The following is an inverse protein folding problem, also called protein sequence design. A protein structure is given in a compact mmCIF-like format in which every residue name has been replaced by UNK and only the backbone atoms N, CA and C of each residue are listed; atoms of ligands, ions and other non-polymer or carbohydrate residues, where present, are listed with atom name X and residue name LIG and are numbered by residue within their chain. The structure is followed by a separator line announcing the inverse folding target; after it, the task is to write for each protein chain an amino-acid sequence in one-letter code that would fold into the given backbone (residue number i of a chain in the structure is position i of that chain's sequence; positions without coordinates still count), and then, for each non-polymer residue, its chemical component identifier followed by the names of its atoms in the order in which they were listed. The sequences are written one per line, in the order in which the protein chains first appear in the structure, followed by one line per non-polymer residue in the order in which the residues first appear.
data_IF_056664470593
#
_entry.id   IF_056664470593
#
_cell.length_a   1.000
_cell.length_b   1.000
_cell.length_c   1.000
_cell.angle_alpha   90.00
_cell.angle_beta   90.00
_cell.angle_gamma   90.00
#
_symmetry.space_group_name_H-M   'P 1'
#
loop_
_entity.id
_entity.type
_entity.pdbx_description
1 polymer ?
#
# COMPACT_ATOMS: atom_id res chain seq x y z
N UNK A 1 41.69 33.30 33.31
CA UNK A 1 40.35 33.50 33.95
C UNK A 1 39.45 33.91 32.65
N UNK A 2 38.73 33.38 31.76
CA UNK A 2 38.00 32.16 31.94
C UNK A 2 38.03 31.19 30.62
N UNK A 3 38.31 29.79 30.59
CA UNK A 3 37.61 28.75 29.64
C UNK A 3 36.49 28.61 29.83
N UNK A 4 35.75 29.25 28.41
CA UNK A 4 34.53 27.51 28.14
C UNK A 4 34.51 27.62 26.87
N UNK A 5 35.47 26.71 26.06
CA UNK A 5 34.88 25.96 25.21
C UNK A 5 33.97 25.00 25.07
N UNK A 6 32.67 25.03 24.97
CA UNK A 6 31.57 24.13 25.53
C UNK A 6 31.53 23.64 23.64
N UNK A 7 31.88 22.60 23.81
CA UNK A 7 31.98 21.85 22.52
C UNK A 7 30.18 20.89 23.08
N UNK A 8 29.80 20.90 22.75
CA UNK A 8 28.63 20.19 23.24
C UNK A 8 28.32 19.43 21.31
N UNK A 9 28.83 17.70 21.27
CA UNK A 9 28.54 17.38 20.00
C UNK A 9 27.03 18.09 19.97
N UNK A 10 27.10 18.58 18.53
CA UNK A 10 25.77 18.13 17.81
C UNK A 10 25.44 16.90 17.68
N UNK A 11 24.85 15.92 18.33
CA UNK A 11 23.68 14.96 18.07
C UNK A 11 23.45 14.90 16.60
N UNK A 12 24.00 13.97 15.60
CA UNK A 12 23.37 14.09 14.43
C UNK A 12 21.54 13.69 14.10
N UNK A 13 21.44 15.02 14.01
CA UNK A 13 19.41 14.42 13.84
C UNK A 13 19.20 14.45 12.59
N UNK A 14 20.19 13.96 11.81
CA UNK A 14 19.41 13.22 10.65
C UNK A 14 18.63 12.09 10.50
N UNK A 15 17.42 12.41 10.31
CA UNK A 15 16.74 11.11 10.21
C UNK A 15 16.85 10.11 9.10
N UNK A 16 17.82 8.89 9.35
CA UNK A 16 17.97 7.98 7.69
C UNK A 16 16.69 7.80 6.69
N UNK A 17 16.64 7.80 5.81
CA UNK A 17 15.60 8.08 5.00
C UNK A 17 15.17 6.29 5.05
N UNK A 18 15.14 5.76 5.38
CA UNK A 18 14.00 4.44 6.18
C UNK A 18 13.43 5.23 7.26
N UNK A 19 14.09 5.69 8.56
CA UNK A 19 13.11 5.67 9.31
C UNK A 19 12.09 6.80 9.32
N UNK A 20 12.02 7.70 8.21
CA UNK A 20 11.39 8.71 7.73
C UNK A 20 10.66 7.80 6.45
N UNK A 21 11.06 7.02 5.84
CA UNK A 21 9.93 6.61 4.73
C UNK A 21 8.90 5.49 5.79
N UNK A 22 9.48 4.66 7.01
CA UNK A 22 8.80 4.01 7.97
C UNK A 22 7.76 4.90 9.12
N UNK A 23 8.16 5.95 9.15
CA UNK A 23 7.05 6.78 10.18
C UNK A 23 5.95 7.17 9.01
N UNK A 24 6.76 7.66 7.75
CA UNK A 24 4.85 7.79 7.08
C UNK A 24 4.07 6.73 6.66
N UNK A 25 5.00 5.68 6.56
CA UNK A 25 4.15 4.08 5.72
C UNK A 25 2.99 4.26 7.26
N UNK A 26 3.64 4.01 8.35
CA UNK A 26 2.43 4.33 9.76
C UNK A 26 1.30 5.32 9.33
N UNK A 27 1.28 6.01 8.28
CA UNK A 27 0.52 6.86 8.38
C UNK A 27 -0.52 6.79 7.73
N UNK A 28 -0.35 5.02 6.41
CA UNK A 28 -1.27 5.27 5.69
C UNK A 28 -1.51 4.02 5.79
N UNK A 29 -0.95 3.17 7.24
CA UNK A 29 -1.18 1.65 7.55
C UNK A 29 -2.02 1.53 8.98
N UNK A 30 -2.74 0.26 9.27
CA UNK A 30 -3.40 0.27 10.50
C UNK A 30 -2.78 0.09 11.38
N UNK A 31 -2.96 0.64 12.66
CA UNK A 31 -2.12 0.64 14.04
C UNK A 31 -1.64 -1.09 14.29
N UNK A 32 -2.34 -2.06 13.51
CA UNK A 32 -2.29 -3.59 14.09
C UNK A 32 -0.65 -3.68 12.87
N UNK A 33 -0.36 -2.73 12.07
CA UNK A 33 0.99 -2.62 11.19
C UNK A 33 2.43 -1.91 11.63
N UNK A 34 2.12 -0.80 12.52
CA UNK A 34 2.75 0.36 12.39
C UNK A 34 2.73 0.91 14.27
N UNK A 35 1.28 0.26 14.70
CA UNK A 35 1.17 1.21 16.28
C UNK A 35 0.38 2.45 16.01
N UNK A 36 0.44 2.97 14.94
CA UNK A 36 0.20 4.46 14.94
C UNK A 36 -1.75 4.45 14.88
N UNK A 37 -2.31 4.63 16.26
CA UNK A 37 -3.94 4.43 16.46
C UNK A 37 -4.47 5.55 15.29
N UNK A 38 -3.51 6.83 15.53
CA UNK A 38 -4.29 8.19 14.63
C UNK A 38 -4.27 8.23 13.11
N UNK A 39 -3.88 6.70 12.53
CA UNK A 39 -3.07 6.89 11.40
C UNK A 39 -4.54 7.17 10.36
N UNK A 40 -4.17 7.19 9.07
CA UNK A 40 -5.31 7.73 8.16
C UNK A 40 -5.95 6.63 7.90
N UNK A 41 -5.33 5.30 7.90
CA UNK A 41 -6.28 3.79 7.80
C UNK A 41 -7.25 4.15 8.74
N UNK A 42 -6.80 4.06 10.30
CA UNK A 42 -7.75 3.72 11.28
C UNK A 42 -8.79 5.07 11.27
N UNK A 43 -8.58 6.23 10.64
CA UNK A 43 -9.53 7.08 10.31
C UNK A 43 -10.63 6.60 9.03
N UNK A 44 -9.99 6.19 8.20
CA UNK A 44 -11.05 5.66 6.96
C UNK A 44 -12.02 4.22 6.80
N UNK A 45 -10.92 3.33 7.59
CA UNK A 45 -11.45 2.08 7.74
C UNK A 45 -12.20 1.46 9.25
N UNK A 46 -11.43 2.47 10.26
CA UNK A 46 -11.80 1.62 11.76
C UNK A 46 -13.57 2.08 11.57
N UNK A 47 -13.76 1.32 12.58
CA UNK A 47 -15.21 0.86 13.13
C UNK A 47 -16.74 0.85 12.02
N UNK A 48 -15.91 0.84 10.97
CA UNK A 48 -17.41 -0.01 9.58
C UNK A 48 -17.40 -1.25 9.91
N UNK A 49 -18.67 -1.20 9.74
CA UNK A 49 -19.88 -2.83 9.37
C UNK A 49 -19.09 -3.18 8.39
N UNK A 50 -19.36 -4.14 7.95
CA UNK A 50 -19.71 -5.29 6.78
C UNK A 50 -20.35 -4.26 5.29
N UNK A 51 -21.60 -3.81 5.50
CA UNK A 51 -22.50 -3.25 4.87
C UNK A 51 -21.74 -1.71 4.25
N UNK A 52 -21.31 -1.13 5.16
CA UNK A 52 -20.46 0.04 5.18
C UNK A 52 -19.42 -0.02 4.00
N UNK A 53 -18.74 -1.14 4.63
CA UNK A 53 -17.34 -1.50 3.64
C UNK A 53 -17.68 -1.71 2.14
N UNK A 54 -19.08 -1.87 1.66
CA UNK A 54 -19.46 -2.08 0.40
C UNK A 54 -20.37 -1.65 -0.22
N UNK A 55 -20.67 -0.23 0.24
CA UNK A 55 -20.90 0.84 -0.01
C UNK A 55 -20.60 1.17 -1.25
N UNK A 56 -21.35 1.75 -2.48
CA UNK A 56 -20.42 2.47 -3.76
C UNK A 56 -21.74 3.63 -4.11
N UNK A 57 -21.25 5.12 -3.51
CA UNK A 57 -22.12 5.62 -3.05
C UNK A 57 -22.98 6.23 -5.07
N UNK A 58 -22.28 5.52 -6.15
CA UNK A 58 -22.60 5.14 -7.29
C UNK A 58 -22.42 4.05 -7.90
N UNK A 59 -22.73 3.39 -8.90
CA UNK A 59 -22.87 2.15 -9.45
C UNK A 59 -21.39 1.88 -10.26
N UNK A 60 -20.79 3.49 -10.64
CA UNK A 60 -19.73 3.75 -11.45
C UNK A 60 -18.50 3.61 -10.41
N UNK A 61 -18.73 4.29 -9.25
CA UNK A 61 -17.54 4.30 -8.07
C UNK A 61 -17.15 2.63 -7.45
N UNK A 62 -16.03 2.94 -6.64
CA UNK A 62 -15.24 1.83 -6.29
C UNK A 62 -15.89 2.13 -4.89
N UNK A 63 -16.49 0.77 -3.86
CA UNK A 63 -16.36 0.59 -2.50
C UNK A 63 -15.20 0.73 -1.75
N UNK A 64 -15.46 1.17 -0.79
CA UNK A 64 -13.97 0.99 0.44
C UNK A 64 -13.42 -0.64 0.57
N UNK A 65 -14.46 -1.40 0.33
CA UNK A 65 -13.81 -2.59 0.17
C UNK A 65 -12.34 -2.90 -1.24
N UNK A 66 -13.11 -2.60 -2.02
CA UNK A 66 -12.59 -2.43 -3.18
C UNK A 66 -11.04 -1.44 -3.47
N UNK A 67 -11.44 0.07 -2.65
CA UNK A 67 -10.30 0.68 -2.36
C UNK A 67 -8.92 -0.21 -1.48
N UNK A 68 -9.74 -0.68 -0.30
CA UNK A 68 -8.63 -1.43 0.86
C UNK A 68 -7.78 -2.63 0.01
N UNK A 69 -8.73 -3.83 -1.24
CA UNK A 69 -8.26 -4.55 -1.75
C UNK A 69 -7.14 -3.93 -2.64
N UNK A 70 -7.65 -3.41 -3.22
CA UNK A 70 -6.39 -2.07 -4.90
C UNK A 70 -5.19 -1.83 -3.92
N UNK A 71 -5.26 -0.64 -2.78
CA UNK A 71 -3.97 -0.48 -2.07
C UNK A 71 -3.50 -1.63 -1.95
N UNK A 72 -3.63 -2.78 -0.85
CA UNK A 72 -3.08 -3.87 -0.55
C UNK A 72 -2.40 -4.50 -1.72
N UNK A 73 -3.16 -4.57 -2.74
CA UNK A 73 -2.70 -5.54 -4.28
C UNK A 73 -1.33 -4.56 -5.10
N UNK A 74 -1.72 -3.18 -5.20
CA UNK A 74 -0.63 -2.70 -5.74
C UNK A 74 0.68 -2.67 -4.90
N UNK A 75 0.60 -2.38 -3.24
CA UNK A 75 2.02 -2.17 -2.49
C UNK A 75 2.42 -3.94 -2.71
N UNK A 76 2.04 -4.89 -2.37
CA UNK A 76 2.72 -6.14 -2.38
C UNK A 76 2.99 -6.27 -3.75
N UNK A 77 2.36 -5.87 -4.85
CA UNK A 77 3.15 -6.12 -6.53
C UNK A 77 4.68 -5.29 -6.60
N UNK A 78 4.26 -4.31 -6.05
CA UNK A 78 5.65 -3.02 -6.26
C UNK A 78 6.58 -3.74 -5.26
N UNK A 79 6.27 -3.72 -3.92
CA UNK A 79 7.22 -4.13 -2.99
C UNK A 79 8.06 -5.53 -3.18
N UNK A 80 6.85 -6.62 -2.86
CA UNK A 80 7.40 -8.12 -3.15
C UNK A 80 8.40 -8.14 -4.64
N UNK A 81 7.39 -8.10 -6.05
CA UNK A 81 8.22 -8.77 -7.53
C UNK A 81 8.71 -7.74 -7.78
N UNK A 82 8.58 -6.54 -7.80
CA UNK A 82 9.38 -5.53 -9.00
C UNK A 82 10.87 -5.02 -7.48
N UNK A 83 10.17 -4.42 -6.46
CA UNK A 83 11.56 -4.02 -5.65
C UNK A 83 12.64 -5.29 -5.03
N UNK A 84 11.77 -5.84 -3.77
CA UNK A 84 12.67 -7.06 -3.42
C UNK A 84 12.66 -8.92 -4.18
N UNK A 85 12.14 -8.38 -5.28
CA UNK A 85 12.21 -9.80 -6.61
C UNK A 85 11.80 -10.81 -5.49
N UNK A 86 11.19 -10.92 -4.84
CA UNK A 86 10.04 -11.86 -3.77
C UNK A 86 8.92 -12.30 -4.34
N UNK A 87 8.17 -13.43 -3.81
CA UNK A 87 6.57 -13.87 -4.22
C UNK A 87 5.62 -13.13 -3.38
N UNK A 88 4.66 -12.99 -3.61
CA UNK A 88 4.04 -11.79 -3.26
C UNK A 88 3.35 -12.21 -1.97
N UNK A 89 2.75 -11.40 -1.44
CA UNK A 89 1.81 -11.97 0.04
C UNK A 89 0.55 -12.99 -0.86
N UNK A 90 0.17 -12.64 -1.59
CA UNK A 90 -1.00 -12.64 -2.59
C UNK A 90 -1.00 -14.14 -3.22
N UNK A 91 -0.85 -15.33 -3.02
CA UNK A 91 -0.98 -16.91 -2.96
C UNK A 91 -2.31 -17.36 -3.42
N UNK A 92 -2.08 -18.19 -3.77
CA UNK A 92 -3.61 -19.41 -3.80
C UNK A 92 -4.74 -19.31 -2.60
N UNK A 93 -3.63 -19.27 -1.23
CA UNK A 93 -4.21 -19.57 -0.26
C UNK A 93 -5.32 -17.93 0.18
N UNK A 94 -4.44 -17.34 -0.05
CA UNK A 94 -4.94 -15.53 0.09
C UNK A 94 -6.39 -15.68 -1.03
N UNK A 95 -5.92 -15.93 -2.29
CA UNK A 95 -6.73 -15.98 -2.86
C UNK A 95 -8.38 -16.70 -2.16
N UNK A 96 -7.85 -17.74 -2.35
CA UNK A 96 -8.98 -18.62 -1.65
C UNK A 96 -9.81 -18.23 -0.53
N UNK A 97 -9.26 -17.36 0.39
CA UNK A 97 -9.52 -17.18 1.79
C UNK A 97 -10.20 -15.24 1.43
N UNK A 98 -9.73 -14.50 0.84
CA UNK A 98 -10.17 -13.05 0.12
C UNK A 98 -11.53 -13.74 -1.03
N UNK A 99 -11.94 -15.12 -1.44
CA UNK A 99 -12.93 -15.11 -2.13
C UNK A 99 -12.47 -13.69 -4.25
N UNK A 100 -11.53 -14.08 -4.30
CA UNK A 100 -10.74 -13.08 -5.22
C UNK A 100 -9.89 -13.84 -6.30
N UNK A 101 -10.13 -14.85 -7.01
CA UNK A 101 -9.45 -15.12 -7.84
C UNK A 101 -8.64 -14.00 -9.17
N UNK A 102 -8.76 -13.06 -8.94
CA UNK A 102 -8.37 -11.75 -9.75
C UNK A 102 -6.77 -11.85 -9.00
N UNK A 103 -5.67 -11.86 -10.29
CA UNK A 103 -4.37 -11.35 -10.06
C UNK A 103 -3.66 -9.76 -9.72
N UNK A 104 -4.04 -9.56 -10.74
CA UNK A 104 -3.51 -7.79 -11.06
C UNK A 104 -4.10 -7.08 -10.06
N UNK A 105 -3.43 -5.63 -10.36
CA UNK A 105 -3.67 -4.62 -9.96
C UNK A 105 -5.16 -4.63 -9.37
N UNK A 106 -6.37 -4.23 -10.60
CA UNK A 106 -7.40 -4.45 -10.74
C UNK A 106 -7.61 -3.06 -11.38
N UNK A 107 -6.77 -2.44 -11.70
CA UNK A 107 -6.77 -1.19 -12.67
C UNK A 107 -7.53 -1.45 -13.94
N UNK A 108 -8.33 -1.16 -14.18
CA UNK A 108 -9.15 -0.65 -15.79
C UNK A 108 -10.54 -1.84 -15.83
N UNK A 109 -11.00 -2.34 -13.88
CA UNK A 109 -12.24 -3.26 -13.64
C UNK A 109 -13.19 -2.07 -14.01
N UNK A 110 -13.97 -3.06 -14.98
CA UNK A 110 -15.00 -2.64 -15.21
C UNK A 110 -16.50 -2.46 -14.11
N UNK A 111 -17.71 -1.28 -14.02
CA UNK A 111 -18.47 -1.40 -12.89
C UNK A 111 -19.02 -3.14 -12.11
N UNK A 112 -19.14 -4.37 -13.89
CA UNK A 112 -20.08 -5.56 -13.02
C UNK A 112 -18.56 -5.83 -11.87
N UNK A 113 -17.20 -5.87 -12.43
CA UNK A 113 -16.35 -6.25 -11.99
C UNK A 113 -16.19 -6.18 -10.50
N UNK A 114 -16.25 -4.27 -10.52
CA UNK A 114 -15.95 -3.91 -8.79
C UNK A 114 -16.97 -4.42 -8.33
N UNK A 115 -18.47 -4.09 -8.31
CA UNK A 115 -19.76 -4.88 -8.04
C UNK A 115 -19.32 -6.49 -7.46
N UNK A 116 -19.01 -7.37 -8.16
CA UNK A 116 -18.80 -8.68 -8.12
C UNK A 116 -17.87 -8.90 -6.64
N UNK A 117 -16.44 -7.94 -6.38
CA UNK A 117 -15.43 -8.23 -6.09
C UNK A 117 -16.14 -7.43 -4.52
N UNK A 118 -16.93 -6.24 -4.67
CA UNK A 118 -17.26 -5.54 -3.63
C UNK A 118 -18.18 -6.69 -2.81
N UNK A 119 -18.86 -7.54 -3.33
CA UNK A 119 -20.03 -8.77 -3.12
C UNK A 119 -19.43 -9.90 -2.48
N UNK A 120 -18.34 -10.37 -3.36
CA UNK A 120 -17.76 -11.22 -2.89
C UNK A 120 -16.64 -11.99 -1.31
N UNK A 121 -15.88 -10.62 -1.69
CA UNK A 121 -14.38 -10.23 -1.14
C UNK A 121 -14.62 -10.54 1.24
N UNK A 122 -14.52 -11.33 1.73
CA UNK A 122 -14.01 -11.78 2.94
C UNK A 122 -13.25 -10.33 3.62
N UNK A 123 -14.44 -9.70 4.08
CA UNK A 123 -13.48 -8.53 4.77
C UNK A 123 -12.84 -8.45 6.15
N UNK A 124 -13.21 -9.77 6.95
CA UNK A 124 -11.63 -10.03 7.72
C UNK A 124 -10.30 -10.08 7.02
N UNK A 125 -10.68 -11.38 5.87
CA UNK A 125 -9.69 -11.55 5.43
C UNK A 125 -8.26 -10.27 4.96
N UNK A 126 -9.50 -9.35 4.34
CA UNK A 126 -9.31 -8.36 3.30
C UNK A 126 -8.22 -7.24 4.18
N UNK A 127 -9.05 -7.23 5.64
CA UNK A 127 -8.13 -6.33 6.81
C UNK A 127 -6.46 -7.02 6.81
N UNK A 128 -6.58 -8.18 7.12
CA UNK A 128 -5.49 -9.34 7.89
C UNK A 128 -4.55 -8.86 6.48
N UNK A 129 -4.88 -8.91 4.93
CA UNK A 129 -4.02 -9.01 4.15
C UNK A 129 -3.29 -7.85 3.70
N UNK A 130 -4.26 -6.66 4.10
CA UNK A 130 -3.45 -5.81 4.00
C UNK A 130 -2.52 -5.54 4.76
N UNK A 131 -3.19 -5.83 6.11
CA UNK A 131 -1.97 -5.55 7.27
C UNK A 131 -0.37 -6.62 7.12
N UNK A 132 -0.94 -7.61 6.12
CA UNK A 132 0.15 -8.77 6.20
C UNK A 132 1.12 -7.91 5.33
N UNK A 133 0.78 -7.56 4.15
CA UNK A 133 1.54 -6.77 3.26
C UNK A 133 1.92 -5.58 3.60
N UNK A 134 1.60 -4.56 4.44
CA UNK A 134 2.30 -4.06 5.39
C UNK A 134 3.39 -3.59 6.38
N UNK A 135 2.90 -5.32 6.81
CA UNK A 135 4.58 -5.74 7.72
C UNK A 135 5.44 -6.08 7.04
N UNK A 136 4.73 -6.73 5.70
CA UNK A 136 6.28 -7.56 4.62
C UNK A 136 6.70 -6.17 4.16
N UNK A 137 6.12 -5.18 3.78
CA UNK A 137 6.82 -4.24 3.19
C UNK A 137 7.98 -3.42 4.14
N UNK A 138 7.36 -3.25 5.30
CA UNK A 138 8.56 -2.92 6.56
C UNK A 138 9.32 -3.71 6.74
N UNK A 139 9.45 -5.28 6.62
CA UNK A 139 10.43 -5.81 6.92
C UNK A 139 11.53 -5.95 5.87
N UNK A 140 10.75 -5.79 4.85
CA UNK A 140 12.03 -5.14 3.41
C UNK A 140 12.37 -4.00 3.87
N UNK A 141 11.90 -3.07 4.01
CA UNK A 141 12.58 -1.61 4.44
C UNK A 141 13.37 -1.59 5.59
N UNK A 142 12.69 -2.04 6.15
CA UNK A 142 13.74 -2.09 7.22
C UNK A 142 15.77 -2.44 7.65
N UNK A 143 15.63 -3.59 6.36
CA UNK A 143 16.74 -4.30 6.22
C UNK A 143 17.23 -3.64 4.90
N UNK A 144 17.15 -2.11 4.37
CA UNK A 144 17.59 -1.71 3.75
C UNK A 144 19.03 -1.11 4.01
N UNK A 145 19.83 -1.40 3.00
CA UNK A 145 21.28 -0.98 3.55
C UNK A 145 21.21 0.62 2.80
N UNK A 146 22.44 2.10 2.44
CA UNK A 146 22.42 2.65 2.02
C UNK A 146 22.23 2.56 0.47
N UNK A 147 22.96 1.65 0.00
CA UNK A 147 22.69 1.01 -1.49
C UNK A 147 21.85 1.14 -1.99
N UNK A 148 20.78 0.19 -1.25
CA UNK A 148 19.67 0.01 -1.54
C UNK A 148 18.31 1.02 -1.83
N UNK A 149 18.49 2.13 -1.25
CA UNK A 149 17.75 3.40 -1.13
C UNK A 149 18.11 4.06 -2.79
N UNK A 150 19.52 3.90 -2.86
CA UNK A 150 19.84 4.89 -4.27
C UNK A 150 19.91 3.84 -5.67
N UNK A 151 19.38 2.44 -5.20
CA UNK A 151 19.17 1.46 -6.37
C UNK A 151 18.06 1.78 -7.69
N UNK A 152 18.37 0.95 -8.37
CA UNK A 152 17.20 1.36 -9.30
C UNK A 152 16.20 -0.09 -10.09
N UNK A 153 15.03 -0.05 -10.19
CA UNK A 153 14.32 -0.95 -10.40
C UNK A 153 14.51 -1.64 -11.68
N UNK A 154 15.24 -3.39 -11.64
CA UNK A 154 15.49 -4.02 -12.98
C UNK A 154 14.15 -4.09 -13.32
N UNK A 155 14.82 -3.82 -14.85
CA UNK A 155 14.51 -4.62 -15.93
C UNK A 155 13.67 -5.80 -15.82
N UNK A 156 14.49 -7.15 -15.28
CA UNK A 156 14.06 -8.54 -15.26
C UNK A 156 12.94 -8.51 -13.91
N UNK A 157 12.93 -7.43 -12.99
CA UNK A 157 12.13 -7.53 -12.21
C UNK A 157 10.60 -7.17 -12.54
N UNK A 158 10.33 -6.01 -13.38
CA UNK A 158 9.52 -5.23 -13.97
C UNK A 158 8.69 -6.71 -14.95
N UNK A 159 9.53 -7.22 -15.55
CA UNK A 159 9.32 -8.55 -16.89
C UNK A 159 9.14 -9.81 -16.22
N UNK A 160 9.95 -10.24 -14.82
CA UNK A 160 9.25 -11.31 -14.20
C UNK A 160 7.53 -10.59 -13.21
N UNK A 161 7.56 -9.24 -13.20
CA UNK A 161 6.05 -9.34 -12.21
C UNK A 161 4.89 -9.14 -13.58
N UNK A 162 5.27 -8.43 -14.68
CA UNK A 162 4.41 -8.59 -16.30
C UNK A 162 4.27 -10.32 -16.57
N UNK A 163 4.93 -11.11 -16.52
CA UNK A 163 4.52 -12.54 -16.94
C UNK A 163 3.79 -13.63 -15.39
N UNK A 164 3.70 -12.91 -14.64
CA UNK A 164 2.69 -13.72 -13.64
C UNK A 164 1.91 -12.55 -13.63
N UNK A 165 1.07 -11.70 -14.75
CA UNK A 165 0.00 -10.74 -15.06
C UNK A 165 -0.50 -10.21 -14.05
N UNK A 166 0.69 -9.50 -13.41
CA UNK A 166 0.44 -8.54 -12.03
C UNK A 166 -0.09 -7.09 -11.97
N UNK A 167 0.21 -6.86 -13.54
CA UNK A 167 -0.34 -5.31 -13.94
C UNK A 167 -1.83 -5.18 -14.94
N UNK A 168 -2.70 -6.37 -15.63
CA UNK A 168 -3.25 -6.42 -15.94
C UNK A 168 -3.58 -5.29 -17.02
N UNK A 169 -4.64 -4.66 -17.35
CA UNK A 169 -4.24 -3.41 -18.44
C UNK A 169 -3.17 -2.34 -18.69
N UNK A 170 -2.51 -2.07 -17.54
CA UNK A 170 -1.18 -1.39 -17.72
C UNK A 170 -0.24 -1.84 -17.87
N UNK A 171 -0.03 -3.42 -18.09
CA UNK A 171 1.24 -3.52 -18.28
C UNK A 171 2.25 -3.42 -19.04
N UNK A 172 2.08 -2.64 -20.26
CA UNK A 172 2.52 -2.18 -21.45
C UNK A 172 3.64 -0.56 -20.79
N UNK A 173 2.48 0.25 -19.80
CA UNK A 173 2.59 1.32 -19.49
C UNK A 173 3.99 1.09 -18.45
N UNK A 174 3.85 -0.24 -17.54
CA UNK A 174 4.64 -0.46 -16.69
C UNK A 174 6.30 -1.02 -16.83
N UNK A 175 6.17 -1.66 -18.08
CA UNK A 175 7.52 -2.41 -18.58
C UNK A 175 7.93 -1.02 -19.28
N UNK A 176 7.25 0.02 -19.64
CA UNK A 176 8.14 1.11 -20.29
C UNK A 176 8.35 2.22 -19.42
N UNK A 177 8.48 2.60 -18.02
CA UNK A 177 8.04 3.59 -17.18
C UNK A 177 8.85 3.24 -16.44
N UNK A 178 9.20 1.31 -15.44
CA UNK A 178 9.61 1.15 -14.38
C UNK A 178 11.09 0.96 -14.17
N UNK A 179 10.87 0.19 -15.28
CA UNK A 179 13.18 -0.34 -15.59
C UNK A 179 13.78 0.91 -15.69
N UNK A 180 14.70 0.88 -14.74
CA UNK A 180 15.99 2.04 -14.37
C UNK A 180 14.86 3.03 -13.65
N UNK A 181 13.77 3.08 -12.95
CA UNK A 181 13.43 3.64 -12.05
C UNK A 181 14.16 3.91 -10.40
N UNK A 182 14.78 4.76 -9.88
CA UNK A 182 14.85 4.80 -8.73
C UNK A 182 13.52 3.84 -7.73
N UNK A 183 14.06 3.11 -6.89
CA UNK A 183 13.87 2.58 -5.87
C UNK A 183 12.72 3.29 -4.95
N UNK A 184 13.76 4.38 -4.29
CA UNK A 184 12.72 5.35 -3.78
C UNK A 184 11.78 6.35 -4.24
N UNK A 185 11.65 6.50 -5.59
CA UNK A 185 10.90 6.81 -6.24
C UNK A 185 9.34 5.87 -6.48
N UNK A 186 9.85 4.93 -6.30
CA UNK A 186 8.68 3.54 -6.33
C UNK A 186 8.47 3.39 -4.73
N UNK A 187 9.02 3.57 -3.88
CA UNK A 187 8.70 3.27 -2.42
C UNK A 187 7.72 4.60 -2.39
N UNK A 188 8.24 6.00 -2.63
CA UNK A 188 7.42 6.96 -2.04
C UNK A 188 5.65 7.27 -3.07
N UNK A 189 6.21 6.75 -4.04
CA UNK A 189 5.10 6.69 -5.35
C UNK A 189 3.92 6.05 -4.88
N UNK A 190 4.25 5.08 -4.35
CA UNK A 190 3.24 3.74 -4.50
C UNK A 190 2.82 3.54 -3.26
N UNK A 191 3.93 3.19 -2.47
CA UNK A 191 3.68 2.60 -0.71
C UNK A 191 3.09 3.95 0.12
N UNK A 192 3.21 5.13 0.08
CA UNK A 192 2.87 6.54 0.32
C UNK A 192 1.94 6.97 -0.23
N UNK A 193 2.20 7.57 -1.60
CA UNK A 193 1.64 8.32 -2.23
C UNK A 193 0.21 8.25 -2.23
N UNK A 194 0.50 6.94 -3.42
CA UNK A 194 -1.01 5.96 -4.07
C UNK A 194 -2.17 5.55 -2.80
N UNK A 195 -1.39 5.25 -1.71
CA UNK A 195 -2.05 4.92 -0.44
C UNK A 195 -2.81 5.67 -0.31
N UNK A 196 -2.12 7.05 -0.10
CA UNK A 196 -2.69 7.74 0.60
C UNK A 196 -3.66 8.46 -0.10
N UNK A 197 -3.55 8.75 -1.63
CA UNK A 197 -4.63 9.12 -2.71
C UNK A 197 -6.32 8.89 -2.03
N UNK A 198 -5.87 7.52 -2.13
CA UNK A 198 -6.70 6.43 -2.06
C UNK A 198 -7.78 6.80 -0.95
N UNK A 199 -6.85 6.58 -0.05
CA UNK A 199 -7.18 7.01 1.84
C UNK A 199 -7.91 8.36 1.44
N UNK A 200 -7.86 9.13 1.05
CA UNK A 200 -8.48 10.01 0.43
C UNK A 200 -9.96 10.85 -0.50
N UNK A 201 -10.11 9.31 -1.23
CA UNK A 201 -11.02 9.20 -1.77
C UNK A 201 -12.18 7.92 -0.72
N UNK A 202 -11.60 7.36 -0.67
CA UNK A 202 -12.64 6.33 0.81
C UNK A 202 -12.82 7.53 1.67
N UNK A 203 -12.09 8.21 2.63
CA UNK A 203 -12.80 9.72 3.37
C UNK A 203 -13.78 10.41 2.59
N UNK A 204 -13.86 10.39 1.47
CA UNK A 204 -15.16 11.09 0.74
C UNK A 204 -15.96 10.39 0.59
N UNK A 205 -16.02 8.81 0.43
CA UNK A 205 -16.53 7.87 0.05
C UNK A 205 -17.53 7.70 1.51
N UNK A 206 -16.99 7.48 2.50
CA UNK A 206 -17.48 7.54 3.60
C UNK A 206 -18.32 8.57 4.46
N UNK A 207 -17.69 10.14 3.64
CA UNK A 207 -18.44 11.03 4.06
C UNK A 207 -20.40 11.24 3.56
N UNK A 208 -19.84 10.75 1.98
CA UNK A 208 -21.10 10.61 1.52
C UNK A 208 -22.11 9.47 1.85
N UNK A 209 -21.51 8.60 2.41
CA UNK A 209 -21.90 7.36 2.70
C UNK A 209 -23.22 7.81 4.08
N UNK A 210 -22.36 9.29 4.85
CA UNK A 210 -23.09 9.50 6.28
C UNK A 210 -22.28 8.34 7.29
N UNK A 211 -21.31 8.24 7.74
CA UNK A 211 -20.66 7.66 8.52
C UNK A 211 -19.79 8.34 9.41
N UNK A 212 -19.84 8.94 10.10
CA UNK A 212 -19.01 9.01 11.36
C UNK A 212 -17.32 8.81 11.19
N UNK A 213 -16.32 9.62 11.58
CA UNK A 213 -14.51 9.00 11.64
C UNK A 213 -14.27 7.97 12.59
N UNK A 214 -13.64 7.24 12.03
CA UNK A 214 -12.77 6.19 12.59
C UNK A 214 -11.74 6.52 13.29
N UNK A 215 -11.42 6.72 14.35
CA UNK A 215 -11.36 7.02 15.87
C UNK A 215 -12.04 8.73 16.29
#
# INVERSE_FOLDING_TARGET
MISSGSTHPEEDRSMEARDLFLSQHSIVHSAAVAGNAMSSAERVFGGLSDEQMRIRPREELNSLAWIMWHIARTEDIFVNLMLAGRPQVFDDAWGGRLRVARRDLGTGMKSPEVAELTRQVDLAALREYRDMVGRRTREIVGAFGPGDWGGEISASAVERAAAADAFGVVREMFLKVFPGRPRALALSGIALFHAAGHLGEAGTIRSAGGFGSGI
#
